data_IF_788968287977
#
_entry.id   IF_788968287977
#
_cell.length_a   1.000
_cell.length_b   1.000
_cell.length_c   1.000
_cell.angle_alpha   90.00
_cell.angle_beta   90.00
_cell.angle_gamma   90.00
#
_symmetry.space_group_name_H-M   'P 1'
#
loop_
_entity.id
_entity.type
_entity.pdbx_description
1 polymer ?
#
# COMPACT_ATOMS: atom_id res chain seq x y z
N UNK A 1 -29.70 -11.26 17.48
CA UNK A 1 -29.13 -11.09 16.09
C UNK A 1 -27.52 -10.35 16.48
N UNK A 2 -27.04 -11.02 15.97
CA UNK A 2 -25.83 -10.62 15.86
C UNK A 2 -25.55 -9.44 14.57
N UNK A 3 -25.16 -8.56 14.93
CA UNK A 3 -24.47 -7.33 13.92
C UNK A 3 -23.57 -7.80 13.30
N UNK A 4 -23.35 -8.42 12.37
CA UNK A 4 -22.55 -8.63 11.15
C UNK A 4 -21.92 -7.50 10.88
N UNK A 5 -21.00 -7.03 12.00
CA UNK A 5 -20.07 -5.39 11.15
C UNK A 5 -19.44 -5.64 9.72
N UNK A 6 -19.99 -4.96 8.84
CA UNK A 6 -19.56 -5.26 7.33
C UNK A 6 -17.95 -4.31 7.49
N UNK A 7 -16.95 -5.77 6.89
CA UNK A 7 -15.61 -5.78 6.61
C UNK A 7 -15.73 -4.32 5.84
N UNK A 8 -14.88 -3.69 6.90
CA UNK A 8 -14.52 -2.64 5.97
C UNK A 8 -13.81 -2.37 4.55
N UNK A 9 -14.40 -1.36 4.03
CA UNK A 9 -13.68 -1.62 2.27
C UNK A 9 -13.32 0.28 1.93
N UNK A 10 -12.33 0.49 1.43
CA UNK A 10 -12.18 1.00 0.08
C UNK A 10 -12.77 0.91 -0.99
N UNK A 11 -14.06 1.69 -1.62
CA UNK A 11 -13.86 1.78 -3.15
C UNK A 11 -13.59 3.23 -4.10
N UNK A 12 -13.96 2.62 -5.01
CA UNK A 12 -14.09 3.85 -6.18
C UNK A 12 -14.72 3.75 -6.72
N UNK A 13 -15.44 4.85 -7.70
CA UNK A 13 -16.96 4.92 -8.38
C UNK A 13 -15.87 5.84 -9.25
N UNK A 14 -16.18 4.80 -10.83
CA UNK A 14 -15.87 5.98 -12.11
C UNK A 14 -14.88 6.33 -12.06
N UNK A 15 -13.37 6.57 -11.30
CA UNK A 15 -12.49 7.71 -11.03
C UNK A 15 -11.67 7.68 -12.43
N UNK A 16 -12.01 9.78 -12.95
CA UNK A 16 -11.33 9.98 -14.25
C UNK A 16 -10.06 10.80 -13.77
N UNK A 17 -8.94 10.57 -14.48
CA UNK A 17 -7.97 11.98 -14.33
C UNK A 17 -7.45 12.21 -15.63
N UNK A 18 -7.51 13.47 -15.48
CA UNK A 18 -7.14 14.03 -16.60
C UNK A 18 -6.24 15.21 -16.47
N UNK A 19 -5.07 15.38 -17.50
CA UNK A 19 -4.07 16.45 -17.16
C UNK A 19 -4.13 17.02 -18.59
N UNK A 20 -4.65 18.31 -19.13
CA UNK A 20 -5.37 19.07 -20.13
C UNK A 20 -5.92 18.18 -20.80
N UNK A 21 -5.62 17.84 -22.14
CA UNK A 21 -6.31 17.69 -22.63
C UNK A 21 -6.05 15.77 -22.84
N UNK A 22 -5.33 15.62 -22.19
CA UNK A 22 -4.87 13.65 -21.94
C UNK A 22 -5.79 12.84 -20.76
N UNK A 23 -6.55 12.31 -20.79
CA UNK A 23 -7.21 11.35 -20.11
C UNK A 23 -6.17 10.32 -19.70
N UNK A 24 -5.75 10.18 -18.87
CA UNK A 24 -4.71 9.37 -18.05
C UNK A 24 -5.45 7.89 -17.38
N UNK A 25 -6.71 8.46 -16.44
CA UNK A 25 -7.05 7.31 -15.66
C UNK A 25 -9.02 7.39 -16.48
N UNK A 26 -9.54 6.48 -16.74
CA UNK A 26 -10.48 6.74 -17.72
C UNK A 26 -12.09 5.39 -16.96
N UNK A 27 -12.41 5.95 -15.84
CA UNK A 27 -13.86 5.50 -15.68
C UNK A 27 -13.37 4.04 -14.50
N UNK A 28 -12.22 4.11 -13.83
CA UNK A 28 -11.69 3.00 -12.92
C UNK A 28 -12.16 2.88 -11.45
N UNK A 29 -12.66 1.69 -11.18
CA UNK A 29 -13.25 0.84 -10.34
C UNK A 29 -13.14 0.39 -9.42
N UNK A 30 -11.93 0.29 -8.39
CA UNK A 30 -11.53 -0.91 -7.84
C UNK A 30 -11.93 -0.79 -6.04
N UNK A 31 -12.10 -1.74 -5.91
CA UNK A 31 -12.30 -1.95 -3.89
C UNK A 31 -11.20 -2.59 -3.61
N UNK A 32 -10.76 -2.74 -2.45
CA UNK A 32 -9.67 -3.13 -1.46
C UNK A 32 -10.66 -3.46 0.06
N UNK A 33 -11.02 -4.79 0.31
CA UNK A 33 -11.42 -5.57 2.03
C UNK A 33 -10.63 -5.02 2.58
N UNK A 34 -11.14 -4.69 3.79
CA UNK A 34 -9.81 -5.17 5.23
C UNK A 34 -9.53 -6.49 5.66
N UNK A 35 -8.23 -6.45 5.55
CA UNK A 35 -7.83 -8.28 5.44
C UNK A 35 -7.93 -8.49 3.92
N UNK A 36 -7.69 -8.22 2.94
CA UNK A 36 -7.72 -8.35 1.92
C UNK A 36 -5.85 -7.76 1.69
N UNK A 37 -4.79 -8.38 0.24
CA UNK A 37 -4.32 -7.84 -0.50
C UNK A 37 -4.47 -7.63 -1.77
N UNK A 38 -4.62 -6.44 -2.26
CA UNK A 38 -5.37 -6.25 -4.05
C UNK A 38 -3.62 -5.87 -4.73
N UNK A 39 -3.42 -6.16 -5.76
CA UNK A 39 -2.41 -5.88 -6.78
C UNK A 39 -2.87 -4.40 -7.38
N UNK A 40 -2.45 -3.31 -7.85
CA UNK A 40 -2.82 -2.56 -8.79
C UNK A 40 -1.69 -2.79 -10.25
N UNK A 41 -1.78 -3.26 -10.94
CA UNK A 41 -0.70 -3.86 -12.38
C UNK A 41 -1.09 -3.14 -13.58
N UNK A 42 0.11 -3.23 -14.17
CA UNK A 42 -0.33 -2.59 -15.30
C UNK A 42 1.37 -2.07 -16.15
N UNK A 43 1.68 -2.42 -17.25
CA UNK A 43 2.62 -1.34 -17.75
C UNK A 43 2.85 0.21 -17.54
N UNK A 44 3.88 0.42 -17.81
CA UNK A 44 4.60 2.18 -17.58
C UNK A 44 2.96 2.82 -18.54
N UNK A 45 2.71 4.13 -17.54
CA UNK A 45 1.66 4.68 -18.34
C UNK A 45 0.10 4.17 -18.40
N UNK A 46 -0.29 3.25 -17.68
CA UNK A 46 -1.29 2.57 -17.67
C UNK A 46 -1.87 3.27 -16.60
N UNK A 47 -1.58 4.18 -16.28
CA UNK A 47 -2.54 5.02 -15.20
C UNK A 47 -2.60 4.62 -13.14
N UNK A 48 -1.50 3.46 -13.64
CA UNK A 48 -1.30 3.08 -11.68
C UNK A 48 -1.29 3.57 -10.86
N UNK A 49 0.08 4.38 -10.85
CA UNK A 49 0.47 5.41 -10.33
C UNK A 49 -0.84 6.66 -9.80
N UNK A 50 -1.18 6.89 -11.10
CA UNK A 50 -2.15 8.15 -10.58
C UNK A 50 -3.55 7.51 -10.53
N UNK A 51 -4.25 6.30 -10.33
CA UNK A 51 -5.44 5.77 -9.74
C UNK A 51 -5.01 5.67 -8.38
N UNK A 52 -3.65 5.01 -7.80
CA UNK A 52 -3.62 4.95 -6.65
C UNK A 52 -3.28 5.89 -5.85
N UNK A 53 -2.49 7.34 -6.73
CA UNK A 53 -2.80 8.55 -5.91
C UNK A 53 -3.90 9.39 -5.22
N UNK A 54 -4.63 8.71 -6.13
CA UNK A 54 -6.46 9.09 -6.20
C UNK A 54 -6.99 8.78 -4.87
N UNK A 55 -6.56 7.45 -4.85
CA UNK A 55 -7.16 6.51 -3.63
C UNK A 55 -6.48 7.28 -2.09
N UNK A 56 -5.25 7.17 -2.57
CA UNK A 56 -3.97 8.29 -1.21
C UNK A 56 -4.71 9.50 -0.56
N UNK A 57 -5.36 10.28 -1.83
CA UNK A 57 -5.73 11.76 -1.76
C UNK A 57 -4.56 12.84 -1.94
N UNK A 58 -3.30 12.19 -2.58
CA UNK A 58 -2.55 13.01 -3.50
C UNK A 58 -2.72 13.77 -4.22
N UNK A 59 -3.36 12.90 -4.81
CA UNK A 59 -4.23 13.88 -6.42
C UNK A 59 -5.92 13.74 -6.60
N UNK A 60 -6.43 14.64 -6.92
CA UNK A 60 -7.66 14.75 -7.01
C UNK A 60 -8.26 14.54 -8.08
N UNK A 61 -9.22 13.70 -8.40
CA UNK A 61 -10.08 13.31 -9.19
C UNK A 61 -10.54 14.41 -10.19
N UNK A 62 -10.71 14.56 -11.62
CA UNK A 62 -11.29 14.80 -12.34
C UNK A 62 -12.38 14.78 -12.30
N UNK A 63 -13.04 13.43 -11.97
CA UNK A 63 -14.51 12.93 -12.01
C UNK A 63 -14.27 11.51 -11.43
N UNK A 64 -15.36 10.95 -10.86
CA UNK A 64 -15.79 10.28 -9.92
C UNK A 64 -15.37 10.01 -8.96
N UNK A 65 -15.72 8.96 -7.40
CA UNK A 65 -15.36 9.25 -6.62
C UNK A 65 -14.60 8.35 -5.34
N UNK A 66 -14.37 8.63 -4.16
CA UNK A 66 -13.30 7.54 -3.22
C UNK A 66 -14.33 7.25 -2.34
N UNK A 67 -14.69 6.18 -1.61
CA UNK A 67 -15.23 5.55 -0.38
C UNK A 67 -14.30 4.98 0.75
N UNK A 68 -14.87 4.98 1.80
CA UNK A 68 -14.24 4.61 2.82
C UNK A 68 -15.47 3.85 3.40
N UNK A 69 -16.12 2.55 3.23
CA UNK A 69 -17.67 2.31 3.44
C UNK A 69 -18.75 3.21 2.91
N UNK A 70 -19.59 4.52 4.14
CA UNK A 70 -20.15 4.89 3.51
C UNK A 70 -19.60 6.69 3.53
N UNK A 71 -18.46 6.72 4.14
CA UNK A 71 -17.74 8.20 4.06
C UNK A 71 -17.09 8.59 2.73
N UNK A 72 -17.68 9.19 2.53
CA UNK A 72 -16.99 9.57 1.12
C UNK A 72 -15.58 10.77 1.39
N UNK A 73 -14.85 10.65 0.67
CA UNK A 73 -13.49 10.73 1.00
C UNK A 73 -12.85 11.75 -0.42
N UNK A 74 -13.34 12.09 -1.37
CA UNK A 74 -12.82 12.25 -2.85
C UNK A 74 -12.45 13.45 -2.55
N UNK A 75 -12.83 14.35 -1.79
CA UNK A 75 -12.08 15.80 -1.45
C UNK A 75 -11.34 16.00 -0.39
N UNK A 76 -11.15 14.98 0.33
CA UNK A 76 -10.42 15.13 1.48
C UNK A 76 -8.63 14.67 1.03
N UNK A 77 -8.23 15.46 1.64
CA UNK A 77 -6.51 15.41 1.59
C UNK A 77 -5.88 14.19 2.08
N UNK A 78 -4.76 13.79 2.01
CA UNK A 78 -4.31 12.52 2.21
C UNK A 78 -4.06 12.79 4.22
N UNK A 79 -3.98 13.62 4.39
CA UNK A 79 -3.43 13.65 6.06
C UNK A 79 -5.09 13.71 6.90
N UNK A 80 -6.08 14.23 5.93
CA UNK A 80 -7.40 13.99 6.72
C UNK A 80 -7.93 12.24 6.36
N UNK A 81 -7.48 11.50 5.03
CA UNK A 81 -7.70 10.18 4.65
C UNK A 81 -6.92 9.34 6.28
N UNK A 82 -6.18 9.59 6.29
CA UNK A 82 -4.52 8.54 7.17
C UNK A 82 -5.58 9.04 8.97
N UNK A 83 -6.58 10.14 8.86
CA UNK A 83 -7.03 9.96 10.85
C UNK A 83 -8.63 9.05 10.06
N UNK A 84 -9.04 8.32 8.63
CA UNK A 84 -9.68 7.57 8.95
C UNK A 84 -9.72 5.78 9.11
N UNK A 85 -7.63 6.07 8.91
CA UNK A 85 -7.34 4.90 9.01
C UNK A 85 -6.60 4.55 7.40
N UNK A 86 -6.19 5.32 7.02
CA UNK A 86 -5.66 4.81 5.77
C UNK A 86 -4.21 5.78 5.68
N UNK A 87 -3.35 4.43 6.00
CA UNK A 87 -1.52 4.97 6.21
C UNK A 87 -1.37 4.80 4.59
N UNK A 88 0.26 5.20 4.55
CA UNK A 88 0.25 5.61 2.97
C UNK A 88 1.96 4.69 3.06
N UNK A 89 2.67 4.32 2.32
CA UNK A 89 3.90 3.89 2.50
C UNK A 89 4.34 4.33 1.01
N UNK A 90 5.22 5.43 0.40
CA UNK A 90 5.49 5.65 -0.50
C UNK A 90 6.67 4.87 -1.17
N UNK A 91 7.05 5.04 -2.67
CA UNK A 91 8.05 4.37 -3.06
C UNK A 91 9.68 5.24 -2.73
N UNK A 92 9.57 6.40 -2.51
CA UNK A 92 10.64 6.88 -2.10
C UNK A 92 10.76 6.45 -0.45
N UNK A 93 12.19 6.70 -0.26
CA UNK A 93 12.68 6.62 1.25
C UNK A 93 11.91 7.96 2.16
N UNK A 94 11.22 7.45 3.04
CA UNK A 94 10.38 8.52 3.98
C UNK A 94 11.50 8.59 5.44
N UNK A 95 11.94 7.65 5.95
CA UNK A 95 12.77 7.86 6.98
C UNK A 95 13.71 9.17 7.10
N UNK A 96 13.61 9.38 8.60
CA UNK A 96 14.30 10.55 8.77
C UNK A 96 16.16 10.50 9.14
N UNK A 97 16.49 10.33 8.13
CA UNK A 97 17.80 9.65 7.63
C UNK A 97 18.49 9.89 8.62
N UNK A 98 18.61 11.52 9.30
CA UNK A 98 19.64 11.47 10.69
C UNK A 98 19.28 11.01 11.95
N UNK A 99 17.76 10.57 12.21
CA UNK A 99 17.80 9.99 13.37
C UNK A 99 18.29 8.52 13.49
N UNK A 100 17.84 7.91 14.78
CA UNK A 100 18.27 6.71 14.67
C UNK A 100 16.90 5.82 14.43
N UNK A 101 16.86 4.52 14.52
CA UNK A 101 15.75 3.40 14.38
C UNK A 101 14.39 4.17 15.25
N UNK A 102 14.67 3.93 16.16
CA UNK A 102 14.04 3.95 17.02
C UNK A 102 13.53 5.44 17.38
N UNK A 103 14.21 6.53 17.23
CA UNK A 103 13.77 8.02 17.19
C UNK A 103 12.73 7.94 15.97
N UNK A 104 12.95 7.31 14.83
CA UNK A 104 11.97 7.41 13.52
C UNK A 104 10.05 7.04 14.43
N UNK A 105 10.55 5.65 14.61
CA UNK A 105 9.60 5.09 15.24
C UNK A 105 8.37 6.26 16.37
N UNK A 106 9.56 6.44 17.51
CA UNK A 106 9.16 7.67 18.32
C UNK A 106 8.29 8.97 17.99
N UNK A 107 9.20 9.25 16.95
CA UNK A 107 8.74 10.59 16.20
C UNK A 107 6.98 10.63 15.63
N UNK A 108 6.90 9.50 15.14
CA UNK A 108 5.55 9.14 14.65
C UNK A 108 4.16 8.84 16.45
N UNK A 109 5.21 8.01 17.49
CA UNK A 109 4.22 7.26 18.54
C UNK A 109 4.07 8.78 19.36
N UNK A 110 5.04 9.87 19.17
CA UNK A 110 4.92 11.22 19.63
C UNK A 110 3.05 12.22 19.57
N UNK A 111 2.55 11.44 18.14
CA UNK A 111 1.85 11.93 17.05
C UNK A 111 0.48 12.05 17.82
N UNK A 112 0.45 10.56 17.98
CA UNK A 112 -0.36 9.77 19.04
C UNK A 112 -1.05 10.17 20.52
N UNK A 113 -1.96 10.01 20.94
CA UNK A 113 -2.82 10.30 22.14
C UNK A 113 -1.95 9.41 23.09
N UNK A 114 -0.80 9.44 23.26
CA UNK A 114 -0.10 8.37 24.20
C UNK A 114 0.20 8.40 25.33
N UNK A 115 0.11 8.42 26.90
CA UNK A 115 0.88 8.53 27.77
C UNK A 115 2.06 8.13 27.48
N UNK A 116 3.24 8.64 28.34
CA UNK A 116 4.72 7.95 28.48
C UNK A 116 4.86 6.52 28.31
N UNK A 117 3.84 5.71 29.44
CA UNK A 117 4.29 4.29 29.13
C UNK A 117 4.01 3.74 27.99
N UNK A 118 2.79 3.89 27.26
CA UNK A 118 1.88 3.59 26.19
C UNK A 118 2.95 3.87 25.21
N UNK A 119 3.47 4.70 24.99
CA UNK A 119 4.53 5.41 23.89
C UNK A 119 5.71 4.20 24.22
N UNK A 120 6.45 3.95 24.59
CA UNK A 120 7.50 3.53 24.97
C UNK A 120 6.73 1.80 24.90
N UNK A 121 6.09 1.28 25.70
CA UNK A 121 5.72 0.19 25.22
C UNK A 121 5.29 0.14 23.69
N UNK A 122 5.02 0.74 22.74
CA UNK A 122 4.30 0.73 21.65
C UNK A 122 5.91 0.39 20.60
N UNK A 123 6.74 1.57 20.80
CA UNK A 123 8.28 1.76 20.41
C UNK A 123 8.80 0.62 20.22
N UNK A 124 8.89 -0.20 21.69
CA UNK A 124 9.36 -1.70 21.69
C UNK A 124 8.54 -2.43 21.14
N UNK A 125 7.24 -2.57 21.30
CA UNK A 125 6.79 -3.57 20.54
C UNK A 125 6.89 -3.57 18.85
N UNK A 126 6.86 -2.12 18.20
CA UNK A 126 7.27 -1.97 16.65
C UNK A 126 8.33 -2.33 16.28
N UNK A 127 10.05 -2.29 17.32
CA UNK A 127 11.13 -2.54 17.12
C UNK A 127 10.81 -4.07 17.17
N UNK A 128 10.56 -4.61 17.94
CA UNK A 128 10.43 -6.38 17.91
C UNK A 128 9.91 -6.76 16.85
N UNK A 129 8.35 -6.61 16.40
CA UNK A 129 7.40 -7.27 15.37
C UNK A 129 7.96 -7.31 13.92
N UNK A 130 8.89 -5.93 13.86
CA UNK A 130 10.24 -6.03 12.64
C UNK A 130 11.20 -6.31 12.78
N UNK A 131 11.81 -6.93 13.64
CA UNK A 131 13.16 -7.49 14.17
C UNK A 131 14.01 -6.45 13.82
N UNK A 132 13.87 -5.02 14.23
CA UNK A 132 14.66 -3.52 14.47
C UNK A 132 15.17 -3.77 15.36
N UNK A 133 14.97 -4.16 16.37
CA UNK A 133 15.47 -3.94 17.73
C UNK A 133 17.16 -4.05 18.40
N UNK A 134 17.40 -5.13 17.35
CA UNK A 134 19.33 -4.63 16.99
C UNK A 134 19.96 -3.57 16.76
N UNK A 135 18.59 -2.84 15.76
CA UNK A 135 19.18 -1.46 15.14
C UNK A 135 18.89 -0.66 15.73
N UNK A 136 18.12 -0.24 16.82
CA UNK A 136 17.71 0.46 17.70
C UNK A 136 18.08 2.20 17.67
N UNK A 137 19.57 2.45 17.49
CA UNK A 137 20.27 3.06 18.24
C UNK A 137 21.05 3.16 16.64
N UNK A 138 21.14 2.53 15.51
CA UNK A 138 21.79 2.65 14.37
C UNK A 138 21.02 4.10 13.88
N UNK A 139 21.91 4.85 12.83
CA UNK A 139 21.39 6.06 12.07
C UNK A 139 20.58 5.09 11.44
N UNK A 140 19.07 5.85 10.59
CA UNK A 140 18.39 5.34 9.38
C UNK A 140 19.19 5.67 8.44
N UNK A 141 20.15 6.14 8.09
CA UNK A 141 21.02 6.00 6.72
C UNK A 141 22.29 4.93 6.57
N UNK A 142 22.10 4.24 7.81
CA UNK A 142 22.91 3.44 7.73
C UNK A 142 22.12 1.94 7.15
N UNK A 143 21.32 1.93 7.47
CA UNK A 143 20.54 1.03 6.77
C UNK A 143 20.54 0.45 5.76
N UNK A 144 20.31 -0.92 5.33
CA UNK A 144 20.10 -1.82 4.10
C UNK A 144 18.67 -1.55 3.51
N UNK A 145 18.97 -1.39 2.35
CA UNK A 145 16.93 -1.45 1.67
C UNK A 145 16.38 -2.06 2.60
N UNK A 146 16.21 -3.29 2.49
CA UNK A 146 15.56 -4.56 3.20
C UNK A 146 15.06 -3.69 5.20
N UNK A 147 16.31 -3.49 5.82
CA UNK A 147 15.73 -2.93 7.06
C UNK A 147 15.40 -1.49 7.01
N UNK A 148 15.56 -0.82 6.05
CA UNK A 148 14.77 0.53 5.83
C UNK A 148 13.60 0.15 5.61
N UNK A 149 13.37 -0.59 4.80
CA UNK A 149 11.67 -0.30 4.42
C UNK A 149 11.13 -0.89 5.47
N UNK A 150 11.69 -2.32 6.11
CA UNK A 150 10.60 -2.30 7.52
C UNK A 150 10.41 -1.01 8.35
N UNK A 151 11.50 -0.54 8.64
CA UNK A 151 11.59 1.07 9.28
C UNK A 151 10.34 1.73 9.09
N UNK A 152 10.34 1.71 7.49
CA UNK A 152 9.23 2.73 6.75
C UNK A 152 7.79 1.80 7.43
N UNK A 153 7.56 0.40 7.17
CA UNK A 153 6.58 -0.37 7.21
C UNK A 153 5.97 -0.08 8.98
N UNK A 154 7.43 -0.16 9.63
CA UNK A 154 6.70 -0.30 11.09
C UNK A 154 6.45 1.57 11.65
N UNK A 155 6.94 2.68 10.98
CA UNK A 155 6.45 4.20 11.36
C UNK A 155 4.56 4.22 10.69
N UNK A 156 4.52 3.54 9.65
CA UNK A 156 3.07 3.56 8.68
C UNK A 156 2.49 2.53 10.02
N UNK A 157 2.28 1.71 10.84
CA UNK A 157 1.92 0.90 11.66
C UNK A 157 1.59 1.55 12.83
N UNK A 158 2.35 2.41 13.54
CA UNK A 158 2.23 3.04 14.80
C UNK A 158 0.49 3.75 15.20
N UNK A 159 0.61 4.59 13.78
CA UNK A 159 -0.83 4.94 13.67
C UNK A 159 -2.12 3.82 13.83
N UNK A 160 -1.59 2.65 13.36
CA UNK A 160 -3.04 1.54 13.28
C UNK A 160 -3.51 1.98 12.31
N UNK A 161 -3.83 1.91 10.93
CA UNK A 161 -4.02 1.70 10.24
C UNK A 161 -5.40 0.72 9.68
N UNK A 162 -6.50 0.70 9.45
CA UNK A 162 -7.27 -0.10 8.59
C UNK A 162 -6.88 -0.75 7.41
N UNK A 163 -6.20 0.11 6.48
CA UNK A 163 -5.83 -0.08 5.05
C UNK A 163 -4.19 0.32 4.99
N UNK A 164 -3.61 -0.19 4.51
CA UNK A 164 -2.12 -0.10 4.13
C UNK A 164 -1.80 0.56 3.07
N UNK A 165 -1.77 1.81 2.00
CA UNK A 165 -1.48 1.83 0.54
C UNK A 165 0.09 2.09 0.80
N UNK A 166 0.74 1.25 -0.24
CA UNK A 166 1.87 0.78 -0.49
C UNK A 166 2.65 1.00 -2.41
N UNK A 167 3.44 2.00 -2.42
CA UNK A 167 3.82 2.62 -3.55
C UNK A 167 5.12 1.77 -3.75
N UNK A 168 4.67 0.76 -4.97
CA UNK A 168 6.08 0.21 -5.02
C UNK A 168 7.23 -0.26 -3.68
N UNK A 169 6.27 -0.99 -3.12
CA UNK A 169 7.20 -1.79 -2.16
C UNK A 169 8.43 -2.66 -1.83
N UNK A 170 8.60 -3.10 -3.03
CA UNK A 170 9.79 -4.21 -3.53
C UNK A 170 11.19 -3.18 -4.08
N UNK A 171 10.99 -2.00 -4.71
CA UNK A 171 11.78 -1.08 -5.09
C UNK A 171 12.73 -1.24 -4.41
N UNK A 172 14.16 -1.12 -4.55
CA UNK A 172 15.33 -0.92 -4.31
C UNK A 172 16.06 -1.68 -3.32
N UNK A 173 15.25 -3.03 -3.19
CA UNK A 173 14.86 -4.26 -2.52
C UNK A 173 16.16 -5.03 -2.51
N UNK A 174 16.70 -5.56 -1.82
CA UNK A 174 17.52 -7.10 -2.93
C UNK A 174 16.70 -8.10 -2.54
N UNK A 175 16.73 -9.39 -3.24
CA UNK A 175 16.00 -10.51 -3.49
C UNK A 175 15.93 -10.80 -1.72
N UNK A 176 16.54 -11.28 -1.30
CA UNK A 176 16.16 -11.78 0.16
C UNK A 176 15.23 -11.27 0.95
N UNK A 177 15.71 -9.80 1.14
CA UNK A 177 15.01 -8.70 2.02
C UNK A 177 13.40 -8.93 1.39
N UNK A 178 13.21 -8.61 0.11
CA UNK A 178 11.87 -9.03 -1.19
C UNK A 178 11.40 -10.14 0.19
N UNK A 179 11.42 -11.33 0.08
CA UNK A 179 10.89 -12.12 0.33
C UNK A 179 10.60 -12.02 2.37
N UNK A 180 11.03 -10.94 2.80
CA UNK A 180 11.15 -10.53 4.56
C UNK A 180 9.79 -9.69 4.41
N UNK A 181 9.93 -8.52 3.37
CA UNK A 181 8.65 -8.17 3.08
C UNK A 181 7.35 -8.27 3.08
N UNK A 182 7.23 -9.23 1.91
CA UNK A 182 6.30 -9.78 1.67
C UNK A 182 5.75 -10.65 2.59
N UNK A 183 6.47 -11.52 3.44
CA UNK A 183 5.65 -12.41 4.74
C UNK A 183 5.63 -11.11 5.76
N UNK A 184 6.03 -9.69 5.77
CA UNK A 184 5.41 -8.33 6.45
C UNK A 184 4.05 -8.49 6.39
N UNK A 185 4.08 -8.02 5.22
CA UNK A 185 2.69 -7.77 4.00
C UNK A 185 1.50 -8.66 4.15
N UNK A 186 1.79 -10.16 3.96
CA UNK A 186 1.08 -11.05 4.14
C UNK A 186 0.35 -11.23 5.70
N UNK A 187 1.28 -11.19 6.99
CA UNK A 187 0.90 -10.95 7.91
C UNK A 187 0.24 -9.58 8.47
N UNK A 188 0.31 -8.85 8.15
CA UNK A 188 -0.76 -7.39 7.91
C UNK A 188 -2.12 -7.66 7.59
N UNK A 189 -2.29 -8.35 6.44
CA UNK A 189 -3.54 -9.20 5.82
C UNK A 189 -4.46 -9.58 7.11
N UNK A 190 -3.35 -10.98 7.96
CA UNK A 190 -3.78 -11.70 8.80
C UNK A 190 -4.58 -10.96 9.80
N UNK A 191 -3.62 -9.93 10.11
CA UNK A 191 -4.56 -8.80 11.21
C UNK A 191 -5.46 -7.90 10.80
N UNK A 192 -6.07 -8.57 9.93
CA UNK A 192 -7.27 -7.56 9.19
C UNK A 192 -7.09 -6.41 8.55
N UNK A 193 -5.91 -6.10 8.26
CA UNK A 193 -5.47 -5.07 8.01
C UNK A 193 -5.55 -4.69 5.59
N UNK A 194 -6.28 -4.17 5.62
CA UNK A 194 -6.44 -4.66 4.02
C UNK A 194 -5.20 -3.46 3.04
N UNK A 195 -4.68 -4.05 2.43
CA UNK A 195 -3.05 -3.63 1.47
C UNK A 195 -3.74 -3.54 0.39
N UNK A 196 -3.16 -1.76 -0.92
CA UNK A 196 -3.00 -2.03 -2.03
C UNK A 196 -1.60 -1.69 -2.34
N UNK A 197 -0.94 -2.75 -3.25
CA UNK A 197 -0.15 -2.84 -3.81
C UNK A 197 -0.04 -1.90 -4.78
N UNK A 198 0.77 -1.16 -5.60
CA UNK A 198 1.63 -0.93 -6.80
C UNK A 198 2.81 -1.12 -6.88
N UNK A 199 3.38 -2.20 -7.85
CA UNK A 199 4.66 -2.28 -8.47
C UNK A 199 4.89 -2.89 -9.61
N UNK A 200 5.90 -2.66 -9.87
CA UNK A 200 6.54 -3.13 -11.35
C UNK A 200 7.34 -4.36 -11.04
N UNK A 201 7.35 -4.59 -10.10
CA UNK A 201 7.84 -6.44 -9.79
C UNK A 201 6.77 -7.13 -10.01
N UNK A 202 6.09 -7.61 -11.01
CA UNK A 202 5.08 -8.06 -10.81
C UNK A 202 4.77 -9.79 -10.68
N UNK A 203 6.19 -10.71 -10.52
CA UNK A 203 6.07 -11.85 -9.91
C UNK A 203 5.84 -11.75 -8.18
N UNK A 204 7.12 -11.00 -7.82
CA UNK A 204 6.69 -10.58 -5.98
C UNK A 204 4.83 -9.84 -5.88
N UNK A 205 4.65 -9.47 -6.65
CA UNK A 205 3.50 -8.79 -6.05
C UNK A 205 2.28 -10.22 -6.55
N UNK A 206 2.17 -10.59 -7.47
CA UNK A 206 0.80 -11.84 -7.84
C UNK A 206 1.73 -13.28 -7.03
N UNK A 207 2.69 -13.05 -5.90
CA UNK A 207 3.11 -13.92 -5.09
C UNK A 207 2.33 -14.17 -3.78
N UNK A 208 1.70 -12.73 -3.69
CA UNK A 208 1.51 -12.51 -2.32
C UNK A 208 -0.25 -11.97 -2.58
N UNK A 209 -0.67 -11.29 -3.58
CA UNK A 209 -2.03 -10.88 -3.35
C UNK A 209 -2.84 -12.18 -3.63
N UNK A 210 -4.31 -11.65 -3.18
CA UNK A 210 -5.25 -12.43 -3.38
C UNK A 210 -6.14 -12.00 -4.57
N UNK A 211 -5.80 -10.68 -5.09
CA UNK A 211 -6.60 -10.57 -6.38
C UNK A 211 -5.80 -9.21 -7.03
N UNK A 212 -5.83 -9.22 -8.18
CA UNK A 212 -4.98 -7.69 -8.80
C UNK A 212 -6.05 -7.24 -10.28
N UNK A 213 -5.99 -5.76 -9.81
CA UNK A 213 -6.50 -5.34 -10.98
C UNK A 213 -5.46 -4.99 -11.92
N UNK A 214 -5.95 -5.31 -13.43
CA UNK A 214 -4.42 -5.26 -14.68
C UNK A 214 -5.40 -4.23 -15.10
N UNK A 215 -4.59 -2.79 -15.28
CA UNK A 215 -4.59 -1.67 -15.86
C UNK A 215 -3.80 -1.50 -17.54
N UNK A 216 -4.53 -1.02 -18.39
CA UNK A 216 -4.35 -0.71 -19.55
C UNK A 216 -4.87 0.70 -20.11
N UNK A 217 -3.86 1.71 -20.68
CA UNK A 217 -4.53 2.24 -21.05
C UNK A 217 -5.38 3.37 -20.46
N UNK A 218 -4.93 3.52 -18.78
CA UNK A 218 -6.23 4.37 -18.21
C UNK A 218 -7.41 3.46 -17.63
N UNK A 219 -7.35 2.11 -18.24
CA UNK A 219 -8.52 1.71 -17.79
C UNK A 219 -8.51 0.51 -17.20
N UNK A 220 -9.60 -0.55 -16.28
CA UNK A 220 -8.89 -2.11 -16.11
C UNK A 220 -9.59 -2.65 -17.41
N UNK A 221 -8.04 -3.33 -17.52
CA UNK A 221 -8.57 -4.33 -18.77
C UNK A 221 -9.03 -5.81 -17.95
N UNK A 222 -8.44 -6.10 -17.12
CA UNK A 222 -8.70 -7.56 -16.13
C UNK A 222 -8.65 -7.36 -14.37
N UNK A 223 -9.95 -8.02 -13.70
CA UNK A 223 -9.56 -8.16 -12.89
C UNK A 223 -9.90 -9.91 -12.25
N UNK A 224 -8.90 -10.28 -11.24
CA UNK A 224 -9.12 -11.59 -10.40
C UNK A 224 -8.11 -11.79 -9.88
N UNK A 225 -7.87 -12.97 -9.47
CA UNK A 225 -6.75 -13.70 -8.44
C UNK A 225 -5.17 -13.89 -9.76
N UNK A 226 -4.61 -14.19 -8.92
CA UNK A 226 -3.40 -14.32 -9.82
C UNK A 226 -3.48 -15.59 -10.54
N UNK A 227 -4.12 -16.74 -10.26
CA UNK A 227 -4.34 -17.75 -11.30
C UNK A 227 -4.89 -17.32 -12.43
N UNK A 228 -5.47 -16.45 -12.09
CA UNK A 228 -6.79 -15.95 -13.66
C UNK A 228 -5.67 -15.12 -14.31
N UNK A 229 -5.31 -14.10 -13.28
CA UNK A 229 -4.35 -13.07 -14.61
C UNK A 229 -3.26 -13.96 -14.91
N UNK A 230 -2.32 -14.45 -14.76
CA UNK A 230 -1.81 -16.04 -15.03
C UNK A 230 -1.97 -16.06 -16.67
N UNK A 231 -3.08 -16.50 -16.66
CA UNK A 231 -3.81 -17.79 -17.68
C UNK A 231 -4.58 -16.83 -18.38
N UNK A 232 -4.89 -15.74 -18.21
CA UNK A 232 -5.85 -14.80 -19.08
C UNK A 232 -5.10 -14.51 -20.61
N UNK A 233 -5.43 -14.79 -21.41
CA UNK A 233 -4.85 -14.66 -23.09
C UNK A 233 -4.57 -13.03 -22.89
N UNK A 234 -5.05 -12.06 -22.14
CA UNK A 234 -4.89 -10.44 -22.67
C UNK A 234 -4.09 -9.78 -21.60
N UNK A 235 -4.33 -10.91 -20.46
CA UNK A 235 -2.89 -10.12 -19.28
C UNK A 235 -1.49 -10.57 -19.95
N UNK A 236 -1.34 -11.77 -20.23
CA UNK A 236 -0.40 -12.10 -21.14
C UNK A 236 0.03 -11.67 -22.30
N UNK A 237 -0.70 -11.22 -23.17
CA UNK A 237 -0.27 -10.69 -24.72
C UNK A 237 0.11 -9.32 -24.14
N UNK A 238 -0.81 -8.63 -23.08
CA UNK A 238 -0.29 -7.05 -23.10
C UNK A 238 0.28 -6.49 -22.26
N UNK A 239 0.86 -7.61 -21.03
CA UNK A 239 1.54 -7.00 -19.91
C UNK A 239 2.61 -8.22 -19.80
N UNK A 240 1.94 -9.71 -19.00
CA UNK A 240 2.68 -10.66 -18.56
C UNK A 240 3.91 -10.65 -19.71
N UNK A 241 3.19 -11.43 -20.80
CA UNK A 241 4.22 -12.36 -22.19
C UNK A 241 4.20 -13.02 -22.16
N UNK A 242 4.19 -14.04 -23.32
CA UNK A 242 3.38 -15.29 -23.61
C UNK A 242 4.56 -16.58 -22.55
N UNK A 243 5.77 -16.01 -22.29
CA UNK A 243 6.20 -16.68 -21.91
C UNK A 243 6.61 -16.55 -20.05
N UNK A 244 5.34 -15.79 -19.85
CA UNK A 244 5.82 -15.12 -18.32
C UNK A 244 4.97 -16.84 -17.46
N UNK A 245 6.19 -17.20 -16.63
CA UNK A 245 5.70 -17.99 -15.65
C UNK A 245 5.83 -18.05 -13.55
N UNK A 246 4.92 -18.32 -13.16
CA UNK A 246 5.58 -18.02 -11.50
C UNK A 246 6.91 -19.04 -11.16
#
# INVERSE_FOLDING_TARGET
MVDTVATPKIETHGLIKEYGKRRVVNKVDVHINAGEIVGLLGPNGAGKTTTFYMVVGLVPATEGKVFLNDDDLTELPMYRRARFGIGYLPQEASVFRKMTVEQNIRAIAETMPYDKAKREACIEQHLEELGLTHLAEQKAYTLSGGERRRLEISRALVTKPKFLLMDEPFSGVDPISVSEVQKIIVQLKERGIGVLITDHNVRETLAIVDRAYLLHEGSILAEGSSDFLINDPKSRELYLGENFNM
#
